data_IF_611455859638
#
_entry.id   IF_611455859638
#
_cell.length_a   1.000
_cell.length_b   1.000
_cell.length_c   1.000
_cell.angle_alpha   90.00
_cell.angle_beta   90.00
_cell.angle_gamma   90.00
#
_symmetry.space_group_name_H-M   'P 1'
#
loop_
_entity.id
_entity.type
_entity.pdbx_description
1 polymer ?
#
# COMPACT_ATOMS: atom_id res chain seq x y z
N UNK A 1 -20.00 -24.83 21.66
CA UNK A 1 -20.17 -24.25 19.89
C UNK A 1 -18.76 -22.91 20.39
N UNK A 2 -17.63 -22.94 20.44
CA UNK A 2 -17.08 -21.92 20.68
C UNK A 2 -17.56 -20.84 19.11
N UNK A 3 -17.64 -19.43 19.51
CA UNK A 3 -17.89 -18.20 18.19
C UNK A 3 -16.25 -18.13 18.11
N UNK A 4 -16.25 -18.27 16.82
CA UNK A 4 -14.93 -17.49 16.25
C UNK A 4 -15.39 -15.94 16.35
N UNK A 5 -13.89 -15.22 16.75
CA UNK A 5 -13.92 -13.86 16.35
C UNK A 5 -13.83 -13.11 15.25
N UNK A 6 -14.98 -12.39 14.88
CA UNK A 6 -14.83 -11.82 13.42
C UNK A 6 -13.82 -10.97 13.36
N UNK A 7 -12.65 -11.46 12.56
CA UNK A 7 -11.34 -10.77 12.21
C UNK A 7 -11.66 -9.47 11.46
N UNK A 8 -11.69 -8.98 12.02
CA UNK A 8 -11.84 -7.15 11.21
C UNK A 8 -10.87 -6.78 10.05
N UNK A 9 -10.59 -6.97 9.01
CA UNK A 9 -9.70 -7.20 8.15
C UNK A 9 -9.25 -5.48 8.07
N UNK A 10 -8.10 -5.26 8.84
CA UNK A 10 -7.76 -3.92 8.61
C UNK A 10 -7.36 -3.22 7.03
N UNK A 11 -7.73 -2.16 7.35
CA UNK A 11 -7.01 -1.33 5.82
C UNK A 11 -5.30 -1.44 5.58
N UNK A 12 -5.37 -2.02 3.88
CA UNK A 12 -4.10 -2.15 3.60
C UNK A 12 -3.93 -1.59 2.60
N UNK A 13 -2.68 -1.12 2.07
CA UNK A 13 -2.04 -0.75 0.95
C UNK A 13 -1.02 -1.95 -0.08
N UNK A 14 -1.66 -2.30 -1.13
CA UNK A 14 -1.11 -3.67 -2.13
C UNK A 14 0.15 -2.67 -3.06
N UNK A 15 0.65 -3.06 -2.56
CA UNK A 15 1.93 -2.46 -4.06
C UNK A 15 2.26 -3.07 -5.61
N UNK A 16 1.74 -2.56 -6.30
CA UNK A 16 2.14 -3.51 -7.85
C UNK A 16 3.38 -2.96 -8.67
N UNK A 17 4.66 -3.12 -9.00
CA UNK A 17 5.20 -4.57 -8.14
C UNK A 17 5.55 -4.64 -6.69
N UNK A 18 5.37 -5.80 -6.31
CA UNK A 18 5.53 -5.74 -4.41
C UNK A 18 6.73 -5.24 -4.13
N UNK A 19 7.15 -4.07 -4.84
CA UNK A 19 8.64 -3.50 -3.85
C UNK A 19 8.63 -2.88 -2.86
N UNK A 20 9.30 -2.76 -2.15
CA UNK A 20 9.17 -1.30 -1.08
C UNK A 20 10.90 -0.86 -0.78
N UNK A 21 11.06 0.09 -0.54
CA UNK A 21 10.21 1.37 -0.77
C UNK A 21 9.70 1.45 -2.82
N UNK A 22 8.59 1.95 -2.61
CA UNK A 22 7.86 1.53 -3.99
C UNK A 22 8.49 3.16 -5.13
N UNK A 23 8.66 2.71 -6.21
CA UNK A 23 9.79 3.73 -6.82
C UNK A 23 9.09 4.07 -8.38
N UNK A 24 8.74 5.25 -8.64
CA UNK A 24 8.40 5.99 -9.63
C UNK A 24 8.49 5.51 -11.22
N UNK A 25 10.00 4.91 -11.21
CA UNK A 25 9.93 4.33 -12.51
C UNK A 25 9.56 3.01 -12.86
N UNK A 26 9.14 2.12 -11.59
CA UNK A 26 8.36 0.91 -11.56
C UNK A 26 6.88 0.76 -11.87
N UNK A 27 6.60 2.31 -12.21
CA UNK A 27 4.54 2.10 -12.84
C UNK A 27 4.01 1.75 -11.42
N UNK A 28 4.05 1.91 -10.57
CA UNK A 28 3.87 1.76 -9.41
C UNK A 28 2.69 1.74 -9.28
N UNK A 29 1.52 0.87 -8.95
CA UNK A 29 0.28 0.71 -8.62
C UNK A 29 -0.16 0.29 -7.16
N UNK A 30 -0.97 1.63 -6.53
CA UNK A 30 -1.57 1.23 -5.27
C UNK A 30 -2.84 1.00 -5.05
N UNK A 31 -3.31 -0.21 -4.38
CA UNK A 31 -4.60 -0.90 -3.90
C UNK A 31 -5.06 -1.10 -3.05
N UNK A 32 -5.59 -0.18 -2.34
CA UNK A 32 -6.58 -0.03 -1.35
C UNK A 32 -7.55 -1.06 -1.13
N UNK A 33 -7.08 -1.87 0.32
CA UNK A 33 -8.02 -3.13 0.55
C UNK A 33 -8.25 -3.47 1.83
N UNK A 34 -9.34 -3.77 2.56
CA UNK A 34 -9.97 -3.74 3.86
C UNK A 34 -11.37 -4.22 3.78
N UNK A 35 -11.69 -4.00 4.61
CA UNK A 35 -13.32 -4.26 4.64
C UNK A 35 -14.21 -2.76 4.50
N UNK A 36 -15.28 -2.93 3.78
CA UNK A 36 -16.17 -1.85 3.62
C UNK A 36 -17.25 -1.74 2.01
N UNK A 37 -17.28 -1.09 1.69
CA UNK A 37 -17.77 -0.81 0.54
C UNK A 37 -16.54 -0.13 -0.66
N UNK A 38 -16.69 -1.32 -1.66
CA UNK A 38 -15.92 -0.96 -2.71
C UNK A 38 -15.48 0.82 -3.45
N UNK A 39 -14.61 0.96 -3.92
CA UNK A 39 -14.84 2.65 -4.31
C UNK A 39 -15.23 3.69 -3.26
N UNK A 40 -15.75 3.04 -1.71
CA UNK A 40 -15.57 4.45 -0.53
C UNK A 40 -14.46 4.24 -0.42
N UNK A 41 -13.26 4.69 -0.64
CA UNK A 41 -11.77 4.44 -0.09
C UNK A 41 -11.20 6.25 -0.21
N UNK A 42 -10.93 6.57 0.77
CA UNK A 42 -10.12 8.18 0.75
C UNK A 42 -8.64 7.81 0.99
N UNK A 43 -8.15 8.42 -0.20
CA UNK A 43 -6.81 8.73 -0.33
C UNK A 43 -6.20 9.90 0.36
N UNK A 44 -4.84 9.54 1.04
CA UNK A 44 -4.11 10.82 1.69
C UNK A 44 -2.55 10.41 0.65
N UNK A 45 -2.18 11.75 0.62
CA UNK A 45 -0.90 11.66 0.21
C UNK A 45 -0.18 12.63 1.16
N UNK A 46 1.01 12.62 1.54
CA UNK A 46 1.69 13.25 2.97
C UNK A 46 0.94 14.17 3.69
N UNK A 47 0.30 12.74 4.42
CA UNK A 47 -0.97 13.33 5.51
C UNK A 47 -2.47 14.45 4.60
N UNK A 48 -2.05 14.58 3.93
CA UNK A 48 -3.24 15.67 3.02
C UNK A 48 -4.29 15.08 2.22
N UNK A 49 -5.35 14.78 2.51
CA UNK A 49 -6.55 14.10 1.74
C UNK A 49 -6.16 14.33 0.20
N UNK A 50 -6.31 13.73 -0.74
CA UNK A 50 -6.13 13.88 -2.08
C UNK A 50 -7.24 13.26 -2.97
N UNK A 51 -8.12 12.47 -2.25
CA UNK A 51 -9.52 12.59 -2.76
C UNK A 51 -10.30 11.46 -2.05
N UNK A 52 -12.07 11.36 -2.54
CA UNK A 52 -12.74 10.36 -1.18
C UNK A 52 -13.42 9.45 -3.12
N UNK A 53 -12.92 9.58 -3.94
CA UNK A 53 -13.91 8.27 -4.46
C UNK A 53 -13.03 8.29 -6.04
N UNK A 54 -11.68 8.30 -6.07
CA UNK A 54 -10.90 7.32 -6.85
C UNK A 54 -11.19 6.31 -6.48
N UNK A 55 -11.12 5.26 -7.76
CA UNK A 55 -10.78 3.94 -7.84
C UNK A 55 -10.11 3.21 -6.57
N UNK A 56 -10.47 2.11 -6.00
CA UNK A 56 -9.88 1.78 -5.16
C UNK A 56 -8.51 1.02 -5.75
N UNK A 57 -7.94 1.18 -6.43
CA UNK A 57 -6.83 1.41 -6.93
C UNK A 57 -6.39 2.57 -8.01
N UNK A 58 -5.05 2.92 -8.00
CA UNK A 58 -4.77 4.06 -8.60
C UNK A 58 -2.93 4.13 -9.16
N UNK A 59 -2.59 4.36 -10.20
CA UNK A 59 -0.99 4.48 -10.72
C UNK A 59 -0.52 5.60 -9.80
N UNK A 60 0.71 5.20 -9.51
CA UNK A 60 0.83 7.02 -8.49
C UNK A 60 2.27 7.31 -9.54
N UNK A 61 1.82 8.66 -9.71
CA UNK A 61 2.73 9.75 -10.80
C UNK A 61 3.58 10.49 -9.77
N UNK A 62 3.67 10.68 -8.48
CA UNK A 62 4.23 11.50 -7.72
C UNK A 62 4.85 10.78 -6.52
N UNK A 63 5.66 11.36 -6.25
CA UNK A 63 6.76 10.65 -4.71
C UNK A 63 6.21 11.43 -3.33
N UNK A 64 6.21 10.79 -2.48
CA UNK A 64 5.92 10.69 -1.36
C UNK A 64 5.05 9.69 -0.67
N UNK A 65 4.70 9.63 0.44
CA UNK A 65 3.88 8.97 1.30
C UNK A 65 2.31 9.05 1.08
N UNK A 66 1.54 7.44 1.24
CA UNK A 66 0.87 7.46 0.48
C UNK A 66 -0.57 6.49 1.81
N UNK A 67 -1.24 6.61 1.86
CA UNK A 67 -2.27 5.93 2.86
C UNK A 67 -3.81 5.96 2.46
N UNK A 68 -4.60 4.85 2.58
CA UNK A 68 -6.16 5.11 2.32
C UNK A 68 -6.83 4.73 4.04
N UNK A 69 -8.02 5.39 3.81
CA UNK A 69 -9.04 5.49 4.59
C UNK A 69 -10.27 4.34 4.19
N UNK A 70 -10.82 3.40 4.98
CA UNK A 70 -11.59 2.64 4.59
C UNK A 70 -13.11 2.44 5.80
N UNK A 71 -14.23 3.37 5.12
CA UNK A 71 -14.93 2.76 6.41
C UNK A 71 -15.34 1.18 6.77
N UNK A 72 -15.31 1.14 8.18
CA UNK A 72 -14.85 -0.43 8.66
C UNK A 72 -14.21 -1.24 8.78
N UNK A 73 -12.64 -0.51 8.24
CA UNK A 73 -11.09 -0.97 8.39
C UNK A 73 -10.08 0.25 8.76
N UNK A 74 -10.62 1.33 8.68
CA UNK A 74 -9.54 2.38 9.04
C UNK A 74 -8.76 2.82 8.12
N UNK A 75 -7.72 3.72 8.56
CA UNK A 75 -6.41 3.86 8.30
C UNK A 75 -5.13 3.24 7.80
N UNK A 76 -4.68 3.36 6.87
CA UNK A 76 -3.89 1.98 6.14
C UNK A 76 -2.68 2.26 6.80
N UNK A 77 -1.22 1.63 6.84
CA UNK A 77 0.28 1.99 7.36
C UNK A 77 0.60 2.80 5.95
N UNK A 78 1.32 3.40 6.08
CA UNK A 78 2.22 4.20 5.10
C UNK A 78 2.89 3.39 3.85
N UNK A 79 2.56 3.54 2.46
CA UNK A 79 3.48 3.13 1.63
C UNK A 79 4.32 4.84 1.58
N UNK A 80 5.72 4.27 0.90
CA UNK A 80 6.49 5.60 0.60
C UNK A 80 6.76 5.36 -0.65
N UNK A 81 7.15 6.26 -1.92
CA UNK A 81 7.33 6.41 -2.77
C UNK A 81 7.74 7.42 -3.49
N UNK A 82 9.73 6.43 -3.77
CA UNK A 82 10.69 7.20 -4.02
C UNK A 82 10.69 7.58 -5.87
N UNK A 83 11.49 9.02 -5.98
CA UNK A 83 11.72 9.20 -7.02
C UNK A 83 13.77 9.55 -7.02
N UNK A 84 14.27 8.39 -6.55
CA UNK A 84 15.51 8.99 -6.32
C UNK A 84 16.74 7.72 -7.10
N UNK A 85 17.35 8.05 -7.83
CA UNK A 85 18.67 7.58 -8.39
C UNK A 85 19.33 6.01 -8.36
N UNK A 86 18.68 5.92 -7.02
CA UNK A 86 19.53 4.42 -6.80
C UNK A 86 18.66 4.03 -5.24
N UNK A 87 17.48 3.09 -5.95
CA UNK A 87 17.06 2.50 -4.45
C UNK A 87 17.19 1.26 -4.26
N UNK A 88 17.57 0.47 -3.25
CA UNK A 88 17.44 -0.85 -2.58
C UNK A 88 16.30 -1.07 -2.05
N UNK A 89 15.12 -1.57 -3.32
CA UNK A 89 14.24 -2.78 -3.46
C UNK A 89 14.11 -4.29 -2.47
N UNK A 90 13.13 -4.16 -1.53
CA UNK A 90 13.34 -5.29 -0.84
C UNK A 90 11.54 -5.80 -0.97
N UNK A 91 11.43 -7.38 -1.00
CA UNK A 91 9.68 -7.75 -0.96
C UNK A 91 8.56 -6.81 -0.34
N UNK A 92 7.51 -6.12 -0.73
CA UNK A 92 6.40 -5.67 -0.04
C UNK A 92 5.98 -6.60 1.07
N UNK A 93 6.00 -7.68 0.84
CA UNK A 93 5.22 -8.43 1.77
C UNK A 93 6.11 -9.00 3.51
N UNK A 94 5.46 -8.72 4.13
CA UNK A 94 5.76 -10.00 5.20
C UNK A 94 7.15 -11.03 5.26
N UNK A 95 8.22 -10.82 5.71
CA UNK A 95 9.10 -11.90 5.66
C UNK A 95 9.28 -12.38 7.16
N UNK A 96 9.50 -14.02 7.01
CA UNK A 96 9.47 -14.94 8.16
C UNK A 96 10.84 -15.37 8.35
N UNK A 97 11.59 -16.07 9.32
CA UNK A 97 12.69 -16.62 9.46
C UNK A 97 12.48 -18.20 8.23
N UNK A 98 13.76 -18.57 7.69
CA UNK A 98 13.65 -19.60 6.77
C UNK A 98 13.19 -18.76 5.18
N UNK A 99 12.37 -17.32 5.12
CA UNK A 99 12.14 -16.81 4.09
C UNK A 99 13.40 -17.08 2.99
N UNK A 100 12.88 -17.15 2.02
CA UNK A 100 14.44 -16.88 0.41
C UNK A 100 13.50 -15.26 0.45
N UNK A 101 14.62 -14.61 0.42
CA UNK A 101 14.18 -12.68 0.24
C UNK A 101 15.27 -12.46 -1.15
N UNK A 102 15.08 -11.29 -2.42
CA UNK A 102 15.55 -11.39 -3.39
C UNK A 102 15.37 -9.88 -3.33
N UNK A 103 16.78 -8.92 -3.42
CA UNK A 103 16.90 -7.79 -3.15
C UNK A 103 16.79 -7.56 -4.61
N UNK A 104 16.61 -6.24 -4.88
CA UNK A 104 16.74 -5.35 -6.27
C UNK A 104 17.01 -3.97 -5.94
N UNK A 105 18.42 -3.75 -7.01
CA UNK A 105 18.71 -2.52 -7.03
C UNK A 105 17.84 -1.70 -8.23
N UNK A 106 17.29 -0.76 -7.48
CA UNK A 106 16.92 0.14 -8.46
C UNK A 106 17.46 1.30 -9.25
N UNK A 107 17.69 2.12 -10.44
CA UNK A 107 18.09 2.75 -11.13
C UNK A 107 17.23 3.70 -11.86
#
# INVERSE_FOLDING_TARGET
>A
SPLSPTGAQTTQLLVEPPWTPAVLEDQVTLTCQGSGTAGATTWYKDGQRWGQNRSDRFTVTESGTYTCDRPGSGLSPPVRVLNDRLVLQVPARTLLEGDTVTLRCRT
#
